data_IF_393595288362
#
_entry.id   IF_393595288362
#
_cell.length_a   1.000
_cell.length_b   1.000
_cell.length_c   1.000
_cell.angle_alpha   90.00
_cell.angle_beta   90.00
_cell.angle_gamma   90.00
#
_symmetry.space_group_name_H-M   'P 1'
#
loop_
_entity.id
_entity.type
_entity.pdbx_description
1 polymer ?
#
# COMPACT_ATOMS: atom_id res chain seq x y z
N UNK A 1 -14.33 -35.32 -4.81
CA UNK A 1 -13.08 -34.91 -4.84
C UNK A 1 -12.97 -33.57 -4.75
N UNK A 2 -13.46 -32.51 -4.53
CA UNK A 2 -13.50 -31.49 -5.16
C UNK A 2 -11.78 -30.69 -5.03
N UNK A 3 -11.41 -30.55 -6.36
CA UNK A 3 -9.67 -30.02 -7.12
C UNK A 3 -10.42 -28.44 -6.34
N UNK A 4 -9.17 -28.06 -5.13
CA UNK A 4 -8.85 -27.03 -4.62
C UNK A 4 -7.96 -26.62 -5.46
N UNK A 5 -8.47 -25.97 -6.58
CA UNK A 5 -7.88 -25.08 -7.38
C UNK A 5 -7.19 -23.52 -6.45
N UNK A 6 -6.20 -23.96 -6.28
CA UNK A 6 -5.30 -22.55 -5.72
C UNK A 6 -4.65 -22.32 -6.83
N UNK A 7 -5.76 -21.50 -7.54
CA UNK A 7 -5.74 -19.88 -8.50
C UNK A 7 -3.79 -19.15 -8.59
N UNK A 8 -2.84 -20.32 -9.23
CA UNK A 8 -1.77 -19.39 -9.17
C UNK A 8 -2.18 -17.84 -9.45
N UNK A 9 -2.16 -16.62 -8.83
CA UNK A 9 -2.07 -15.61 -8.79
C UNK A 9 -0.93 -14.86 -9.64
N UNK A 10 -0.66 -15.58 -10.68
CA UNK A 10 0.79 -14.89 -11.62
C UNK A 10 0.02 -14.16 -12.33
N UNK A 11 -1.02 -13.16 -12.50
CA UNK A 11 -1.42 -12.29 -13.12
C UNK A 11 -0.66 -11.01 -12.81
N UNK A 12 -0.50 -10.17 -14.20
CA UNK A 12 0.32 -8.76 -13.83
C UNK A 12 -0.13 -8.11 -13.02
N UNK A 13 0.61 -8.08 -11.86
CA UNK A 13 0.93 -6.59 -10.64
C UNK A 13 1.26 -5.22 -11.05
N UNK A 14 0.41 -4.75 -10.89
CA UNK A 14 1.48 -3.26 -10.89
C UNK A 14 2.32 -2.80 -10.12
N UNK A 15 3.61 -2.45 -10.18
CA UNK A 15 4.56 -2.42 -9.47
C UNK A 15 4.65 -0.66 -8.99
N UNK A 16 3.79 -0.27 -8.15
CA UNK A 16 3.98 1.07 -7.51
C UNK A 16 5.35 1.18 -6.67
N UNK A 17 6.47 1.72 -8.08
CA UNK A 17 8.08 2.28 -6.76
C UNK A 17 7.37 3.63 -6.15
N UNK A 18 7.69 3.06 -4.93
CA UNK A 18 7.88 4.48 -3.98
C UNK A 18 9.01 5.28 -4.18
N UNK A 19 8.04 6.52 -4.34
CA UNK A 19 8.67 7.50 -4.67
C UNK A 19 8.94 8.25 -3.44
N UNK A 20 10.35 9.36 -3.49
CA UNK A 20 10.85 10.38 -2.07
C UNK A 20 9.80 10.35 -1.53
N UNK A 21 8.68 11.09 -2.47
CA UNK A 21 7.87 12.17 -1.72
C UNK A 21 7.13 11.58 -0.47
N UNK A 22 6.45 9.84 -1.28
CA UNK A 22 5.59 9.27 -0.57
C UNK A 22 6.47 8.43 0.38
N UNK A 23 7.93 8.59 0.93
CA UNK A 23 8.66 7.97 1.53
C UNK A 23 8.69 9.06 2.82
N UNK A 24 8.85 9.95 2.29
CA UNK A 24 8.56 11.22 3.20
C UNK A 24 7.72 11.47 3.97
N UNK A 25 6.52 10.99 3.61
CA UNK A 25 5.12 11.14 3.54
C UNK A 25 4.41 10.25 4.48
N UNK A 26 5.18 8.55 4.30
CA UNK A 26 5.22 7.37 5.51
C UNK A 26 5.65 7.85 6.47
N UNK A 27 7.35 8.57 6.67
CA UNK A 27 7.77 8.62 7.42
C UNK A 27 7.23 9.72 8.24
N UNK A 28 6.06 10.95 8.00
CA UNK A 28 5.67 11.51 8.58
C UNK A 28 4.49 10.93 9.63
N UNK A 29 3.66 9.98 8.77
CA UNK A 29 2.31 9.50 9.16
C UNK A 29 2.64 8.44 10.33
N UNK A 30 3.99 7.57 10.48
CA UNK A 30 4.14 6.97 11.15
C UNK A 30 5.27 7.09 12.22
N UNK A 31 5.77 8.86 12.01
CA UNK A 31 6.53 9.33 12.86
C UNK A 31 7.86 8.30 13.35
N UNK A 32 8.80 8.17 12.29
CA UNK A 32 9.78 7.73 12.23
C UNK A 32 10.65 8.46 11.49
N UNK A 33 11.34 7.80 11.15
CA UNK A 33 13.06 8.33 10.25
C UNK A 33 13.20 7.83 9.04
N UNK A 34 13.06 8.46 7.97
CA UNK A 34 13.20 8.28 6.63
C UNK A 34 13.91 6.77 6.40
N UNK A 35 14.94 6.72 7.19
CA UNK A 35 15.95 5.74 7.00
C UNK A 35 15.57 4.41 7.19
N UNK A 36 14.41 4.31 8.31
CA UNK A 36 13.92 3.28 8.79
C UNK A 36 13.17 2.11 7.71
N UNK A 37 12.58 2.97 6.64
CA UNK A 37 11.62 2.14 5.45
C UNK A 37 12.70 2.18 4.21
N UNK A 38 14.47 3.06 4.35
CA UNK A 38 15.14 3.05 3.39
C UNK A 38 15.26 1.44 2.39
N UNK A 39 14.38 0.65 2.83
CA UNK A 39 14.66 -1.17 2.45
C UNK A 39 13.59 -1.01 1.85
N UNK A 40 12.39 -0.19 1.79
CA UNK A 40 11.09 -0.26 0.99
C UNK A 40 11.09 0.14 -0.68
N UNK A 41 11.05 -0.37 -1.36
CA UNK A 41 11.18 -0.32 -2.62
C UNK A 41 9.83 0.11 -3.39
N UNK A 42 8.74 -0.09 -2.67
CA UNK A 42 7.67 -0.18 -3.44
C UNK A 42 6.65 -1.71 -3.48
N UNK A 43 4.74 -1.38 -3.92
CA UNK A 43 4.19 -2.35 -3.85
C UNK A 43 3.80 -3.21 -5.00
N UNK A 44 3.24 -4.08 -5.00
CA UNK A 44 2.47 -4.69 -6.15
C UNK A 44 0.64 -4.20 -6.10
N UNK A 45 0.16 -3.99 -7.16
CA UNK A 45 -1.08 -3.81 -6.53
C UNK A 45 -1.93 -4.16 -7.83
N UNK A 46 -3.45 -4.50 -7.75
CA UNK A 46 -3.95 -5.11 -8.84
C UNK A 46 -4.15 -4.22 -9.66
N UNK A 47 -4.08 -2.56 -9.76
CA UNK A 47 -4.06 -1.55 -10.86
C UNK A 47 -3.17 -0.78 -10.78
N UNK A 48 -2.93 0.11 -12.10
CA UNK A 48 -2.12 1.29 -11.97
C UNK A 48 -2.12 2.42 -10.89
N UNK A 49 -1.79 3.14 -10.73
CA UNK A 49 -1.88 4.45 -10.29
C UNK A 49 -3.11 5.32 -10.51
N UNK A 50 -3.60 5.61 -9.49
CA UNK A 50 -4.74 6.79 -9.87
C UNK A 50 -4.59 8.24 -9.35
N UNK A 51 -4.63 8.81 -10.65
CA UNK A 51 -4.26 10.29 -10.18
C UNK A 51 -5.84 10.87 -9.39
N UNK A 52 -5.91 11.57 -8.15
CA UNK A 52 -6.27 12.01 -7.29
C UNK A 52 -7.19 13.01 -8.06
N UNK A 53 -8.85 12.43 -7.79
CA UNK A 53 -9.20 14.01 -8.56
C UNK A 53 -9.51 14.81 -7.63
N UNK A 54 -8.77 15.46 -5.82
CA UNK A 54 -8.57 16.23 -5.30
C UNK A 54 -7.49 17.49 -5.63
N UNK A 55 -6.42 16.93 -5.68
CA UNK A 55 -5.24 17.54 -5.85
C UNK A 55 -4.36 16.74 -7.02
N UNK A 56 -4.52 15.92 -7.33
CA UNK A 56 -3.86 15.85 -8.59
C UNK A 56 -2.88 14.96 -8.25
N UNK A 57 -2.21 14.77 -6.80
CA UNK A 57 -1.52 13.32 -6.40
C UNK A 57 -1.94 12.21 -7.00
N UNK A 58 -0.78 11.12 -7.58
CA UNK A 58 -0.96 9.80 -7.79
C UNK A 58 -0.97 9.09 -6.16
N UNK A 59 -1.93 7.97 -7.02
CA UNK A 59 -2.13 6.87 -5.41
C UNK A 59 -0.84 5.99 -5.39
N UNK A 60 -0.73 5.76 -3.57
CA UNK A 60 0.43 5.27 -3.73
C UNK A 60 0.17 4.65 -2.56
N UNK A 61 1.97 4.00 -2.19
CA UNK A 61 1.61 3.15 -0.76
C UNK A 61 1.34 3.82 0.49
N UNK A 62 2.16 5.35 0.84
CA UNK A 62 1.67 6.42 1.70
C UNK A 62 0.12 6.50 1.69
N UNK A 63 -0.78 6.37 0.81
CA UNK A 63 -2.32 6.21 0.73
C UNK A 63 -2.79 5.33 1.72
N UNK A 64 -2.09 4.14 1.44
CA UNK A 64 -2.41 2.57 1.85
C UNK A 64 -2.30 2.71 3.41
N UNK A 65 -1.03 3.49 3.78
CA UNK A 65 -0.81 3.56 5.31
C UNK A 65 -1.45 4.77 6.06
N UNK A 66 -1.90 5.77 5.29
CA UNK A 66 -2.65 6.50 5.87
C UNK A 66 -3.54 5.96 6.57
N UNK A 67 -4.67 5.06 5.27
CA UNK A 67 -5.97 4.45 5.46
C UNK A 67 -6.00 3.57 6.42
N UNK A 68 -4.64 2.83 6.60
CA UNK A 68 -4.71 1.99 7.57
C UNK A 68 -4.39 3.00 8.95
N UNK A 69 -3.32 3.32 9.43
CA UNK A 69 -3.47 4.70 10.34
C UNK A 69 -4.66 4.72 10.58
N UNK A 70 -5.23 5.98 10.06
CA UNK A 70 -6.68 6.73 10.17
C UNK A 70 -7.74 5.54 10.71
N UNK A 71 -8.21 4.80 9.77
CA UNK A 71 -8.95 3.59 10.35
C UNK A 71 -9.08 2.85 11.60
N UNK A 72 -7.45 2.85 12.09
CA UNK A 72 -7.17 2.24 13.44
C UNK A 72 -7.64 0.72 13.44
N UNK A 73 -7.20 0.15 12.02
CA UNK A 73 -7.16 -1.20 12.03
C UNK A 73 -6.21 -1.76 12.41
N UNK A 74 -4.67 -1.07 12.05
CA UNK A 74 -3.20 -1.47 12.40
C UNK A 74 -2.67 -0.52 12.99
N UNK A 75 -1.84 -0.86 14.26
CA UNK A 75 -1.12 0.04 14.82
C UNK A 75 0.24 0.41 14.28
N UNK A 76 0.77 1.12 14.55
CA UNK A 76 2.50 1.43 13.75
C UNK A 76 3.02 0.19 13.90
N UNK A 77 3.55 -0.64 14.76
CA UNK A 77 4.58 -1.17 14.38
C UNK A 77 4.60 -2.31 13.85
N UNK A 78 2.68 -2.41 13.81
CA UNK A 78 2.14 -3.91 12.74
C UNK A 78 2.47 -3.34 11.50
N UNK A 79 1.88 -1.84 10.91
CA UNK A 79 2.47 -1.65 9.64
C UNK A 79 4.40 -1.54 9.34
N UNK A 80 4.96 -1.31 10.74
CA UNK A 80 6.37 -1.42 10.27
C UNK A 80 6.66 -2.80 9.82
N UNK A 81 5.88 -3.93 10.64
CA UNK A 81 5.83 -5.37 10.35
C UNK A 81 5.82 -5.94 8.79
N UNK A 82 4.93 -5.46 8.67
CA UNK A 82 4.30 -5.05 7.09
C UNK A 82 5.41 -5.01 6.03
N UNK A 83 5.70 -3.98 6.36
CA UNK A 83 6.91 -3.22 5.33
C UNK A 83 8.27 -3.73 5.33
N UNK A 84 7.96 -4.54 6.71
CA UNK A 84 9.99 -5.13 6.42
C UNK A 84 9.74 -6.62 6.30
N UNK A 85 8.57 -7.36 6.45
CA UNK A 85 8.28 -8.69 6.23
C UNK A 85 7.60 -9.04 5.25
N UNK A 86 6.98 -8.17 4.86
CA UNK A 86 5.73 -7.99 3.42
C UNK A 86 4.73 -8.93 3.83
N UNK A 87 3.44 -8.61 3.40
CA UNK A 87 2.07 -8.79 3.96
C UNK A 87 1.88 -10.35 4.28
N UNK A 88 1.42 -10.08 5.28
CA UNK A 88 1.04 -11.63 6.08
C UNK A 88 -0.39 -12.17 5.81
N UNK A 89 0.01 -13.10 4.47
CA UNK A 89 -0.76 -14.27 4.06
C UNK A 89 -2.24 -13.83 3.26
N UNK A 90 -2.88 -12.84 3.49
CA UNK A 90 -4.12 -12.47 2.98
C UNK A 90 -4.47 -10.79 2.15
N UNK A 91 -4.72 -11.01 0.99
CA UNK A 91 -4.87 -10.07 -0.01
C UNK A 91 -6.30 -9.45 0.64
N UNK A 92 -6.32 -8.26 1.03
CA UNK A 92 -7.64 -7.32 1.35
C UNK A 92 -8.22 -6.36 -0.23
N UNK A 93 -9.17 -5.97 -0.07
CA UNK A 93 -9.40 -5.16 -0.93
C UNK A 93 -9.95 -4.09 0.19
N UNK A 94 -9.60 -2.76 -0.03
CA UNK A 94 -9.17 -1.53 0.67
C UNK A 94 -9.97 -0.48 -0.17
N UNK A 95 -10.88 0.26 -0.05
CA UNK A 95 -11.29 1.48 -0.28
C UNK A 95 -9.72 2.59 0.50
N UNK A 96 -9.98 3.45 -0.49
CA UNK A 96 -8.41 4.43 -0.14
C UNK A 96 -8.91 5.51 -0.48
N UNK A 97 -8.31 6.16 0.68
CA UNK A 97 -8.57 7.72 0.28
C UNK A 97 -7.24 8.57 0.55
N UNK A 98 -7.09 10.02 -0.29
CA UNK A 98 -5.73 10.17 -0.44
C UNK A 98 -5.07 10.43 0.64
N UNK A 99 -4.24 10.65 0.75
CA UNK A 99 -3.35 11.10 2.50
C UNK A 99 -2.94 12.55 2.47
N UNK A 100 -2.96 13.38 0.91
CA UNK A 100 -2.96 14.58 1.16
C UNK A 100 -4.05 15.49 1.16
N UNK A 101 -5.25 14.95 0.84
CA UNK A 101 -6.60 15.61 0.68
C UNK A 101 -8.11 15.26 1.04
N UNK A 102 -7.70 14.11 1.75
CA UNK A 102 -8.55 12.88 2.22
C UNK A 102 -9.84 12.24 0.72
N UNK A 103 -10.02 12.97 -0.46
CA UNK A 103 -10.80 12.64 -1.09
C UNK A 103 -10.63 11.18 -1.44
N UNK A 104 -11.41 10.53 -2.17
CA UNK A 104 -11.74 8.78 -1.78
C UNK A 104 -11.57 8.90 -3.41
N UNK A 105 -10.44 7.64 -3.90
CA UNK A 105 -10.72 7.06 -5.07
C UNK A 105 -11.13 6.14 -4.91
N UNK A 106 -11.63 6.35 -6.53
CA UNK A 106 -12.76 5.34 -7.34
C UNK A 106 -12.70 3.89 -7.00
N UNK A 107 -13.17 2.93 -7.23
CA UNK A 107 -12.51 1.73 -7.23
C UNK A 107 -12.01 1.07 -5.94
N UNK A 108 -11.67 -0.05 -6.44
CA UNK A 108 -10.97 -0.98 -5.11
C UNK A 108 -9.61 -1.22 -5.73
N UNK A 109 -9.02 -0.89 -4.55
CA UNK A 109 -7.30 -1.46 -4.31
C UNK A 109 -7.01 -2.75 -3.51
N UNK A 110 -6.13 -4.01 -3.96
CA UNK A 110 -5.78 -4.74 -3.48
C UNK A 110 -4.14 -5.33 -4.02
N UNK A 111 -3.46 -5.19 -2.48
CA UNK A 111 -2.52 -5.26 -2.28
C UNK A 111 -2.18 -6.58 -2.35
N UNK A 112 -1.27 -7.49 -3.22
CA UNK A 112 -0.56 -8.37 -3.75
C UNK A 112 0.25 -9.12 -2.99
N UNK A 113 1.16 -8.14 -2.26
CA UNK A 113 2.25 -8.81 -1.22
C UNK A 113 3.48 -9.19 -2.03
N UNK A 114 3.84 -8.62 -3.11
CA UNK A 114 5.39 -8.40 -3.69
C UNK A 114 6.03 -7.28 -2.83
N UNK A 115 6.82 -6.88 -2.48
CA UNK A 115 7.98 -6.06 -1.85
C UNK A 115 8.78 -6.77 -2.75
N UNK A 116 9.50 -6.58 -3.99
CA UNK A 116 10.61 -7.30 -4.05
C UNK A 116 11.72 -6.73 -3.81
N UNK A 117 12.60 -7.24 -3.14
CA UNK A 117 14.08 -6.62 -3.32
C UNK A 117 14.71 -5.66 -4.25
#
# INVERSE_FOLDING_TARGET
MESNTHASFLGNGFRWVLTSEERSNIAKILEIEEDTISHVKGNVMCRERMQCGGCGKLSGLDDLVHNAVTAGVHNRDFILEVMAGGPQTRAYAHKMQCSNCSQGYEGVFINWGGYMD
#
